data_IF_743358693985
#
_entry.id   IF_743358693985
#
_cell.length_a   1.000
_cell.length_b   1.000
_cell.length_c   1.000
_cell.angle_alpha   90.00
_cell.angle_beta   90.00
_cell.angle_gamma   90.00
#
_symmetry.space_group_name_H-M   'P 1'
#
loop_
_entity.id
_entity.type
_entity.pdbx_description
1 polymer ?
#
# COMPACT_ATOMS: atom_id res chain seq x y z
N UNK A 1 35.32 -3.93 -6.01
CA UNK A 1 34.48 -4.24 -6.52
C UNK A 1 33.39 -3.26 -6.77
N UNK A 2 33.17 -2.96 -7.90
CA UNK A 2 32.25 -1.41 -8.09
C UNK A 2 30.63 -2.18 -8.15
N UNK A 3 30.04 -1.30 -6.86
CA UNK A 3 29.01 -1.42 -6.60
C UNK A 3 27.95 -0.98 -7.32
N UNK A 4 28.18 -0.13 -8.23
CA UNK A 4 27.67 0.53 -9.37
C UNK A 4 26.48 0.12 -10.05
N UNK A 5 26.67 -1.60 -10.20
CA UNK A 5 25.56 -2.27 -11.35
C UNK A 5 24.92 -3.09 -10.89
N UNK A 6 24.74 -3.67 -9.73
CA UNK A 6 23.51 -4.60 -9.61
C UNK A 6 21.82 -3.80 -9.49
N UNK A 7 21.72 -3.71 -10.73
CA UNK A 7 19.88 -3.42 -10.63
C UNK A 7 19.78 -4.70 -10.03
N UNK A 8 18.82 -4.51 -8.83
CA UNK A 8 17.81 -5.46 -8.32
C UNK A 8 16.52 -6.01 -9.15
N UNK A 9 16.09 -7.02 -8.82
CA UNK A 9 14.68 -7.42 -9.71
C UNK A 9 13.53 -7.88 -9.04
N UNK A 10 12.59 -7.75 -8.99
CA UNK A 10 11.38 -8.58 -8.64
C UNK A 10 12.08 -10.34 -8.68
N UNK A 11 11.99 -10.74 -7.14
CA UNK A 11 12.53 -11.87 -7.37
C UNK A 11 13.87 -12.41 -6.61
N UNK A 12 14.88 -11.34 -6.72
CA UNK A 12 16.10 -11.35 -5.93
C UNK A 12 16.10 -11.51 -4.99
N UNK A 13 16.81 -12.25 -4.36
CA UNK A 13 17.39 -12.17 -2.68
C UNK A 13 18.33 -11.35 -2.06
N UNK A 14 17.79 -10.56 -1.13
CA UNK A 14 18.38 -9.16 -0.34
C UNK A 14 19.01 -9.44 1.23
N UNK A 15 19.87 -9.15 1.40
CA UNK A 15 19.90 -9.02 3.03
C UNK A 15 19.63 -7.41 3.53
N UNK A 16 19.34 -6.88 4.37
CA UNK A 16 19.60 -5.55 5.24
C UNK A 16 20.62 -5.60 5.57
N UNK A 17 21.42 -4.42 5.63
CA UNK A 17 22.74 -4.04 6.00
C UNK A 17 22.81 -4.11 7.11
N UNK A 18 23.46 -3.98 8.14
CA UNK A 18 24.03 -4.03 9.61
C UNK A 18 23.42 -2.55 10.18
N UNK A 19 23.01 -2.41 11.17
CA UNK A 19 23.08 -1.14 11.77
C UNK A 19 23.61 -0.39 11.76
N UNK A 20 25.14 -0.35 11.78
CA UNK A 20 26.16 0.57 11.34
C UNK A 20 26.73 0.55 9.91
N UNK A 21 26.40 0.01 9.19
CA UNK A 21 26.47 -0.14 7.74
C UNK A 21 25.22 1.00 7.21
N UNK A 22 24.21 0.87 7.84
CA UNK A 22 22.69 1.48 7.47
C UNK A 22 23.51 3.13 8.42
N UNK A 23 23.48 3.03 9.53
CA UNK A 23 24.03 4.53 10.09
C UNK A 23 24.70 5.37 8.80
N UNK A 24 25.50 5.04 8.38
CA UNK A 24 26.78 5.62 7.80
C UNK A 24 26.10 6.64 6.60
N UNK A 25 24.89 5.68 5.89
CA UNK A 25 23.85 6.45 4.92
C UNK A 25 22.92 7.43 5.75
N UNK A 26 22.70 7.39 6.44
CA UNK A 26 21.82 8.51 6.82
C UNK A 26 22.64 10.01 7.23
N UNK A 27 21.62 11.01 7.07
CA UNK A 27 21.97 11.87 7.80
C UNK A 27 21.48 12.74 8.82
N UNK A 28 21.50 13.65 9.50
CA UNK A 28 21.16 14.03 11.10
C UNK A 28 20.11 13.10 11.36
N UNK A 29 19.10 13.41 10.52
CA UNK A 29 17.35 13.75 10.43
C UNK A 29 16.69 11.74 10.58
N UNK A 30 17.94 10.93 10.05
CA UNK A 30 17.99 9.95 9.97
C UNK A 30 17.18 9.33 8.73
N UNK A 31 17.34 10.04 7.48
CA UNK A 31 17.19 9.88 6.49
C UNK A 31 18.33 9.40 5.13
N UNK A 32 17.92 9.21 3.91
CA UNK A 32 18.68 8.81 2.94
C UNK A 32 17.82 9.70 1.79
N UNK A 33 18.35 10.97 1.48
CA UNK A 33 17.41 11.69 0.15
C UNK A 33 15.98 12.00 0.89
N UNK A 34 15.59 12.33 2.07
CA UNK A 34 14.59 12.73 2.13
C UNK A 34 13.53 11.57 2.85
N UNK A 35 14.05 10.30 2.61
CA UNK A 35 13.23 8.82 2.75
C UNK A 35 13.82 8.50 4.15
N UNK A 36 12.85 8.36 5.26
CA UNK A 36 13.16 7.68 6.74
C UNK A 36 13.57 6.41 6.67
N UNK A 37 14.68 6.12 7.56
CA UNK A 37 15.10 4.70 7.99
C UNK A 37 14.14 4.96 9.10
N UNK A 38 13.06 3.70 9.44
CA UNK A 38 12.09 4.03 10.61
C UNK A 38 12.87 2.96 11.58
N UNK A 39 12.33 3.29 12.51
CA UNK A 39 13.17 2.55 13.97
C UNK A 39 12.51 1.15 13.74
N UNK A 40 11.19 0.74 13.66
CA UNK A 40 11.15 -0.91 13.21
C UNK A 40 11.91 -1.28 11.89
N UNK A 41 11.97 -0.29 11.01
CA UNK A 41 12.81 -1.17 9.93
C UNK A 41 14.42 -1.74 10.94
N UNK A 42 14.55 -1.01 12.27
CA UNK A 42 16.28 -1.21 12.62
C UNK A 42 15.85 -3.47 12.63
N UNK A 43 14.26 -4.11 12.99
CA UNK A 43 14.45 -4.90 13.17
C UNK A 43 15.29 -6.32 12.17
N UNK A 44 14.79 -5.45 10.81
CA UNK A 44 14.96 -6.28 9.86
C UNK A 44 16.82 -6.63 9.39
N UNK A 45 17.10 -5.82 10.12
CA UNK A 45 18.66 -5.63 9.60
C UNK A 45 19.15 -7.30 9.65
N UNK A 46 20.39 -7.51 9.16
CA UNK A 46 20.82 -9.12 8.87
C UNK A 46 19.73 -9.69 8.13
N UNK A 47 18.46 -9.81 8.43
CA UNK A 47 17.07 -10.55 7.97
C UNK A 47 17.14 -10.47 6.02
N UNK A 48 16.76 -11.80 5.77
CA UNK A 48 16.87 -11.90 3.76
C UNK A 48 15.38 -11.94 3.76
N UNK A 49 15.02 -11.23 2.81
CA UNK A 49 13.59 -11.09 2.26
C UNK A 49 13.93 -10.72 0.10
N UNK A 50 12.88 -11.42 -0.02
CA UNK A 50 12.42 -11.42 -1.60
C UNK A 50 12.42 -9.26 -2.01
N UNK A 51 12.82 -9.11 -2.98
CA UNK A 51 12.65 -7.71 -3.67
C UNK A 51 11.33 -8.29 -4.19
N UNK A 52 9.88 -7.39 -3.97
CA UNK A 52 8.76 -7.55 -4.31
C UNK A 52 8.58 -6.97 -5.54
N UNK A 53 9.05 -5.63 -5.29
CA UNK A 53 8.90 -4.70 -6.27
C UNK A 53 9.96 -3.64 -6.47
N UNK A 54 10.11 -3.12 -7.87
CA UNK A 54 10.87 -1.57 -8.05
C UNK A 54 10.27 -0.64 -7.81
N UNK A 55 10.38 0.49 -7.25
CA UNK A 55 9.26 1.72 -6.99
C UNK A 55 9.63 2.34 -7.71
N UNK A 56 8.80 2.39 -9.30
CA UNK A 56 9.08 2.96 -10.67
C UNK A 56 7.91 4.40 -10.16
N UNK A 57 6.91 4.38 -9.76
CA UNK A 57 6.12 5.35 -9.45
C UNK A 57 5.12 5.21 -8.57
N UNK A 58 5.18 6.28 -7.51
CA UNK A 58 3.91 6.04 -5.89
C UNK A 58 2.87 7.06 -6.69
N UNK A 59 1.42 6.31 -6.18
CA UNK A 59 0.80 7.40 -5.29
C UNK A 59 0.61 8.29 -3.90
N UNK A 60 0.07 9.27 -4.19
CA UNK A 60 0.55 10.28 -2.89
C UNK A 60 -1.14 10.92 -2.94
N UNK A 61 -1.73 10.09 -1.58
CA UNK A 61 -3.29 10.55 -1.18
C UNK A 61 -2.82 11.68 -0.19
N UNK A 62 -3.51 12.89 -0.29
CA UNK A 62 -3.69 14.22 0.89
C UNK A 62 -3.51 15.07 0.37
N UNK A 63 -3.19 15.05 -1.23
CA UNK A 63 -3.09 16.60 -1.76
C UNK A 63 -4.61 17.19 -1.43
N UNK A 64 -4.75 18.32 -1.99
CA UNK A 64 -6.07 19.27 -2.04
C UNK A 64 -6.70 19.09 -3.18
N UNK A 65 -5.63 17.94 -4.48
CA UNK A 65 -6.01 17.89 -6.05
C UNK A 65 -6.44 16.80 -6.20
N UNK A 66 -6.21 15.72 -4.59
CA UNK A 66 -6.66 13.95 -4.66
C UNK A 66 -5.39 13.77 -4.75
N UNK A 67 -5.36 11.98 -5.14
CA UNK A 67 -4.02 11.76 -5.38
C UNK A 67 -2.99 11.53 -6.74
N UNK A 68 -2.08 12.17 -6.54
CA UNK A 68 -1.02 12.82 -7.34
C UNK A 68 -0.07 11.58 -7.94
N UNK A 69 0.58 11.77 -8.86
CA UNK A 69 1.43 10.73 -9.82
C UNK A 69 2.64 11.23 -8.77
N UNK A 70 3.77 10.47 -7.98
CA UNK A 70 4.64 11.07 -7.87
C UNK A 70 6.49 10.04 -8.57
N UNK A 71 7.23 10.77 -8.23
CA UNK A 71 8.33 9.56 -8.32
C UNK A 71 9.58 10.26 -7.51
N UNK A 72 10.23 8.88 -6.98
CA UNK A 72 12.08 9.31 -6.27
C UNK A 72 12.95 9.90 -6.99
N UNK A 73 13.68 10.91 -6.75
CA UNK A 73 14.47 11.23 -7.49
C UNK A 73 15.30 10.39 -8.38
N UNK A 74 15.68 9.32 -7.38
CA UNK A 74 16.45 8.29 -8.31
C UNK A 74 16.29 6.49 -8.10
N UNK A 75 16.38 5.86 -9.12
CA UNK A 75 16.10 5.02 -9.17
C UNK A 75 16.12 3.58 -8.43
N UNK A 76 16.57 3.59 -7.23
CA UNK A 76 16.94 3.17 -6.18
C UNK A 76 15.88 2.30 -4.96
N UNK A 77 14.80 2.54 -5.38
CA UNK A 77 13.96 2.02 -4.42
C UNK A 77 13.22 0.91 -4.19
N UNK A 78 12.67 0.20 -3.33
CA UNK A 78 12.40 -1.39 -4.04
C UNK A 78 11.64 -1.60 -2.35
N UNK A 79 10.55 -2.11 -2.75
CA UNK A 79 9.67 -2.66 -1.46
C UNK A 79 10.20 -4.29 -1.61
N UNK A 80 9.83 -4.72 -0.35
CA UNK A 80 10.57 -6.14 0.08
C UNK A 80 9.08 -7.30 0.43
N UNK A 81 8.84 -8.43 -0.10
CA UNK A 81 7.58 -9.03 0.36
C UNK A 81 7.81 -8.83 1.53
N UNK A 82 6.17 -9.39 1.87
CA UNK A 82 5.72 -9.13 3.42
C UNK A 82 5.98 -8.32 3.89
N UNK A 83 6.77 -7.05 3.57
CA UNK A 83 7.22 -5.93 4.54
C UNK A 83 6.35 -5.01 4.66
N UNK A 84 5.50 -5.08 5.62
CA UNK A 84 4.81 -3.57 5.77
C UNK A 84 4.54 -2.83 7.28
N UNK A 85 4.43 -1.96 7.37
CA UNK A 85 4.76 -1.10 8.54
C UNK A 85 3.60 -1.41 9.37
N UNK A 86 4.18 -1.90 10.90
CA UNK A 86 3.25 -2.38 11.90
C UNK A 86 2.75 -0.96 12.28
N UNK A 87 2.82 -0.04 12.38
CA UNK A 87 2.64 1.65 13.25
C UNK A 87 2.80 1.48 14.54
N UNK A 88 3.87 0.60 14.88
CA UNK A 88 3.94 0.23 16.29
C UNK A 88 5.03 1.34 17.20
N UNK A 89 5.53 2.13 16.22
CA UNK A 89 6.23 3.78 16.61
C UNK A 89 6.02 4.83 16.67
N UNK A 90 4.56 4.38 15.91
CA UNK A 90 4.04 5.88 15.40
C UNK A 90 2.41 5.90 16.42
N UNK A 91 2.05 5.47 17.41
CA UNK A 91 0.78 5.45 18.13
C UNK A 91 -0.01 4.06 17.72
N UNK A 92 0.44 3.71 16.89
CA UNK A 92 -0.49 2.23 16.18
C UNK A 92 -1.07 2.90 15.60
N UNK A 93 -0.66 3.75 14.57
CA UNK A 93 -0.93 3.64 12.91
C UNK A 93 -1.67 2.63 12.41
N UNK A 94 -2.60 2.29 11.71
CA UNK A 94 -2.86 1.11 11.13
C UNK A 94 -2.96 0.88 9.58
N UNK A 95 -1.98 1.84 9.27
CA UNK A 95 -2.19 2.29 7.68
C UNK A 95 -1.66 0.84 6.76
N UNK A 96 -0.15 0.18 7.48
CA UNK A 96 -0.16 -1.05 7.02
C UNK A 96 0.55 -0.85 5.74
N UNK A 97 1.37 0.28 5.05
CA UNK A 97 2.10 1.05 4.05
C UNK A 97 3.66 0.04 3.49
N UNK A 98 3.09 -0.32 2.88
CA UNK A 98 4.83 -1.30 2.32
C UNK A 98 5.49 -0.64 2.82
N UNK A 99 7.17 -1.05 3.08
CA UNK A 99 7.90 -0.16 3.87
C UNK A 99 8.81 -0.03 2.01
N UNK A 100 9.36 1.04 1.81
CA UNK A 100 9.92 1.62 1.01
C UNK A 100 11.73 1.22 1.53
N UNK A 101 12.52 0.57 0.89
CA UNK A 101 14.07 0.61 1.06
C UNK A 101 14.73 0.87 -0.11
N UNK A 102 15.56 2.05 0.44
CA UNK A 102 16.76 2.47 -0.72
C UNK A 102 17.51 1.47 -1.00
N UNK A 103 18.30 1.37 -2.14
CA UNK A 103 19.69 0.12 -2.93
C UNK A 103 20.92 0.32 -1.76
N UNK A 104 21.09 1.51 -1.31
CA UNK A 104 22.04 1.39 -0.13
C UNK A 104 21.65 1.07 1.07
N UNK A 105 20.73 0.22 1.53
CA UNK A 105 20.34 -0.52 2.84
C UNK A 105 20.44 -1.93 2.63
N UNK A 106 20.25 -2.39 1.30
CA UNK A 106 20.68 -3.78 0.98
C UNK A 106 21.80 -4.11 0.15
N UNK A 107 22.00 -5.51 0.35
CA UNK A 107 22.90 -5.89 0.17
C UNK A 107 22.69 -7.39 -0.72
N UNK A 108 22.89 -7.75 -2.02
CA UNK A 108 22.43 -9.07 -2.72
C UNK A 108 22.95 -10.21 -2.12
N UNK A 109 22.11 -11.27 -1.50
CA UNK A 109 22.48 -12.85 -1.43
C UNK A 109 22.72 -13.66 -2.45
N UNK A 110 24.28 -14.08 -3.06
CA UNK A 110 24.42 -15.40 -3.40
C UNK A 110 23.94 -16.44 -2.71
N UNK A 111 23.96 -17.59 -3.53
CA UNK A 111 23.80 -18.93 -2.64
C UNK A 111 24.23 -19.60 -1.94
N UNK A 112 24.19 -20.04 -0.34
CA UNK A 112 25.13 -20.59 0.13
C UNK A 112 25.92 -19.69 1.38
N UNK A 113 25.71 -18.16 1.12
CA UNK A 113 25.82 -17.20 2.64
C UNK A 113 25.53 -17.11 3.02
N UNK A 114 26.10 -17.41 4.55
CA UNK A 114 25.34 -16.99 6.00
C UNK A 114 24.75 -15.59 5.97
N UNK A 115 23.56 -15.60 6.50
CA UNK A 115 22.85 -14.22 7.41
C UNK A 115 23.96 -13.31 8.30
N UNK A 116 24.42 -11.98 8.09
CA UNK A 116 25.34 -11.55 8.77
C UNK A 116 24.22 -11.21 10.28
N UNK A 117 25.27 -11.91 11.23
CA UNK A 117 25.16 -11.65 12.63
C UNK A 117 25.01 -10.11 12.81
N UNK A 118 24.13 -9.56 13.66
CA UNK A 118 23.69 -8.59 13.98
C UNK A 118 23.48 -8.45 15.52
N UNK A 119 24.29 -7.31 16.11
CA UNK A 119 24.56 -7.61 18.08
C UNK A 119 22.95 -6.46 18.08
N UNK A 120 22.83 -6.80 19.35
CA UNK A 120 21.63 -5.73 19.79
C UNK A 120 21.89 -4.97 20.13
N UNK A 121 23.08 -4.43 20.70
CA UNK A 121 23.58 -3.11 21.39
C UNK A 121 24.03 -2.15 19.96
N UNK A 122 23.68 -2.77 18.73
CA UNK A 122 24.26 -1.50 17.49
C UNK A 122 22.41 -1.67 16.97
N UNK A 123 21.72 -2.40 17.10
CA UNK A 123 20.20 -1.69 16.97
C UNK A 123 19.61 -0.79 17.51
N UNK A 124 20.24 -1.17 19.28
CA UNK A 124 19.68 -0.10 20.37
C UNK A 124 20.21 1.28 19.73
N UNK A 125 22.00 1.40 19.24
CA UNK A 125 22.53 2.43 18.91
C UNK A 125 21.30 3.11 17.92
N UNK A 126 21.38 2.22 16.81
CA UNK A 126 20.21 3.42 15.55
C UNK A 126 19.11 3.75 15.66
N UNK A 127 18.32 3.15 16.55
CA UNK A 127 17.07 3.41 17.38
C UNK A 127 17.17 4.55 17.96
N UNK A 128 18.13 4.51 18.79
CA UNK A 128 17.97 6.04 19.82
C UNK A 128 17.99 7.08 18.45
N UNK A 129 18.94 7.41 17.69
CA UNK A 129 18.92 8.14 16.91
C UNK A 129 18.03 8.59 16.21
N UNK A 130 16.78 7.76 15.92
CA UNK A 130 15.76 7.29 14.85
C UNK A 130 14.42 8.03 15.43
N UNK A 131 13.85 9.48 15.24
CA UNK A 131 13.06 10.14 15.29
C UNK A 131 11.79 9.61 14.97
N UNK A 132 10.71 9.97 15.78
CA UNK A 132 9.39 9.26 15.14
C UNK A 132 8.58 10.11 15.37
N UNK A 133 8.65 11.47 15.28
CA UNK A 133 7.93 12.72 15.34
C UNK A 133 8.57 13.54 15.01
N UNK A 134 7.93 15.18 14.41
CA UNK A 134 8.76 16.64 14.34
C UNK A 134 7.96 17.71 14.84
N UNK A 135 6.42 16.54 15.47
CA UNK A 135 6.06 17.96 16.27
C UNK A 135 5.07 17.17 17.48
N UNK A 136 4.27 17.96 18.31
CA UNK A 136 3.32 17.53 19.17
C UNK A 136 2.64 16.38 18.84
N UNK A 137 2.02 16.89 17.03
CA UNK A 137 1.28 16.12 17.22
C UNK A 137 1.09 15.28 15.58
N UNK A 138 2.55 16.13 15.49
CA UNK A 138 3.28 14.93 13.94
C UNK A 138 3.76 14.23 13.77
N UNK A 139 3.69 12.76 13.29
CA UNK A 139 4.70 11.89 13.12
C UNK A 139 5.56 11.45 11.72
N UNK A 140 6.50 11.13 12.22
CA UNK A 140 7.80 11.40 11.03
C UNK A 140 7.79 9.82 10.72
N UNK A 141 7.54 9.44 9.55
CA UNK A 141 7.35 7.95 9.05
C UNK A 141 7.49 8.03 7.30
N UNK A 142 7.64 7.05 6.83
CA UNK A 142 7.92 7.57 5.17
C UNK A 142 6.55 7.91 4.64
N UNK A 143 5.42 7.44 5.28
CA UNK A 143 4.11 7.97 4.59
C UNK A 143 4.30 10.27 4.93
N UNK A 144 4.40 10.24 5.69
CA UNK A 144 4.33 11.54 6.64
C UNK A 144 5.50 12.88 5.17
N UNK A 145 6.70 11.96 5.25
CA UNK A 145 7.40 12.22 4.78
C UNK A 145 7.97 11.89 2.99
N UNK A 146 6.57 11.21 2.29
CA UNK A 146 6.76 10.76 1.05
C UNK A 146 6.46 12.12 0.23
N UNK A 147 6.03 13.49 0.41
CA UNK A 147 6.12 14.37 -0.17
C UNK A 147 7.37 15.17 -0.57
N UNK A 148 8.01 14.96 0.41
CA UNK A 148 9.62 15.56 0.02
C UNK A 148 10.53 14.50 -0.19
N UNK A 149 10.30 13.51 -0.03
CA UNK A 149 11.14 12.38 -0.50
C UNK A 149 10.89 11.63 -2.32
N UNK A 150 9.39 12.51 -2.57
CA UNK A 150 9.51 12.13 -3.78
C UNK A 150 9.16 13.85 -4.55
N UNK A 151 9.57 13.44 -6.18
CA UNK A 151 8.64 14.77 -6.61
C UNK A 151 7.42 14.86 -7.89
N UNK A 152 7.13 15.66 -8.07
CA UNK A 152 5.88 15.33 -9.05
C UNK A 152 6.06 14.82 -10.32
N UNK A 153 5.63 13.82 -11.03
CA UNK A 153 5.56 13.03 -12.23
C UNK A 153 4.82 13.84 -13.04
N UNK A 154 5.01 14.59 -14.08
CA UNK A 154 4.73 14.93 -15.47
C UNK A 154 3.99 14.32 -16.19
N UNK A 155 2.67 14.58 -17.05
CA UNK A 155 2.23 13.62 -17.42
C UNK A 155 3.04 12.73 -18.83
N UNK A 156 3.90 13.71 -19.50
CA UNK A 156 4.31 13.24 -20.67
C UNK A 156 5.71 11.91 -19.83
N UNK A 157 6.35 12.29 -18.37
CA UNK A 157 7.03 11.12 -18.43
C UNK A 157 5.90 9.71 -17.46
N UNK A 158 5.04 10.11 -16.95
CA UNK A 158 3.96 9.03 -16.73
C UNK A 158 3.45 8.42 -17.64
N UNK A 159 3.91 7.95 -19.00
CA UNK A 159 3.55 7.36 -20.12
C UNK A 159 5.08 6.19 -20.29
N UNK A 160 6.55 7.16 -20.34
CA UNK A 160 7.43 6.77 -20.50
C UNK A 160 7.64 5.41 -19.06
N UNK A 161 7.16 6.02 -17.92
CA UNK A 161 6.73 5.03 -17.09
C UNK A 161 6.76 3.82 -17.16
N UNK A 162 5.67 3.63 -18.05
CA UNK A 162 5.13 1.65 -18.28
C UNK A 162 6.31 1.30 -18.97
N UNK A 163 7.36 1.59 -19.53
CA UNK A 163 8.42 0.97 -20.11
C UNK A 163 9.67 0.65 -19.03
N UNK A 164 9.39 1.73 -18.01
CA UNK A 164 10.30 1.30 -16.62
C UNK A 164 9.95 0.35 -16.22
N UNK A 165 8.32 0.18 -15.89
CA UNK A 165 8.20 -0.82 -15.14
C UNK A 165 8.11 -2.25 -15.88
N UNK A 166 8.16 -2.03 -16.97
CA UNK A 166 8.64 -3.82 -17.60
C UNK A 166 10.06 -3.94 -17.77
N UNK A 167 11.10 -2.70 -17.93
CA UNK A 167 12.10 -3.39 -18.22
C UNK A 167 12.82 -2.94 -16.33
N UNK A 168 12.19 -2.92 -15.26
CA UNK A 168 12.63 -3.32 -14.07
C UNK A 168 12.02 -4.56 -13.88
N UNK A 169 11.36 -5.40 -14.65
CA UNK A 169 10.66 -6.46 -14.16
C UNK A 169 9.50 -6.42 -13.30
N UNK A 170 8.63 -5.76 -13.18
CA UNK A 170 7.54 -5.41 -12.64
C UNK A 170 6.55 -5.94 -12.62
N UNK A 171 6.57 -6.05 -14.20
CA UNK A 171 4.93 -6.46 -15.08
C UNK A 171 5.26 -6.96 -16.30
N UNK A 172 4.77 -7.87 -16.86
CA UNK A 172 5.13 -8.20 -17.96
C UNK A 172 4.57 -7.38 -19.22
N UNK A 173 4.84 -7.25 -20.38
CA UNK A 173 4.20 -6.83 -21.35
C UNK A 173 2.24 -6.58 -21.36
N UNK A 174 2.30 -7.85 -21.15
CA UNK A 174 0.64 -8.02 -21.07
C UNK A 174 -0.02 -7.63 -20.02
N UNK A 175 0.48 -7.30 -19.08
CA UNK A 175 -0.12 -7.29 -17.79
C UNK A 175 -0.15 -5.95 -18.13
N UNK A 176 0.76 -5.62 -18.91
CA UNK A 176 0.92 -3.28 -18.80
C UNK A 176 0.16 -3.11 -19.62
N UNK A 177 -0.46 -3.99 -20.85
CA UNK A 177 -1.37 -3.50 -21.97
C UNK A 177 -2.65 -3.36 -21.03
N UNK A 178 -2.94 -4.57 -20.34
CA UNK A 178 -4.37 -4.63 -19.85
C UNK A 178 -4.38 -3.69 -19.27
N UNK A 179 -3.27 -3.33 -17.87
CA UNK A 179 -3.22 -1.78 -17.08
C UNK A 179 -3.55 -0.74 -17.58
N UNK A 180 -3.24 -0.61 -18.81
CA UNK A 180 -3.28 0.80 -19.71
C UNK A 180 -4.77 0.84 -20.05
N UNK A 181 -5.42 -0.44 -20.98
CA UNK A 181 -6.48 -0.63 -21.13
C UNK A 181 -7.39 -0.41 -20.02
N UNK A 182 -7.30 -1.00 -18.52
CA UNK A 182 -8.15 -0.59 -17.54
C UNK A 182 -8.15 0.94 -17.48
N UNK A 183 -7.09 1.93 -17.36
CA UNK A 183 -6.94 3.34 -17.39
C UNK A 183 -8.10 3.67 -18.27
N UNK A 184 -7.22 3.49 -19.76
CA UNK A 184 -7.96 4.36 -20.56
C UNK A 184 -9.59 3.82 -20.79
N UNK A 185 -10.11 3.08 -20.20
CA UNK A 185 -11.72 2.49 -20.26
C UNK A 185 -12.25 3.41 -19.31
N UNK A 186 -11.58 3.24 -18.12
CA UNK A 186 -12.25 4.36 -17.00
C UNK A 186 -12.11 5.50 -17.05
N UNK A 187 -11.11 6.44 -18.03
CA UNK A 187 -11.02 7.53 -18.67
C UNK A 187 -12.21 8.18 -19.35
N UNK A 188 -12.40 7.28 -20.56
CA UNK A 188 -13.30 7.54 -21.47
C UNK A 188 -14.85 7.36 -20.51
N UNK A 189 -15.34 6.09 -19.86
CA UNK A 189 -16.52 6.04 -19.26
C UNK A 189 -16.58 7.33 -18.01
N UNK A 190 -15.68 8.17 -17.56
CA UNK A 190 -15.44 9.21 -16.74
C UNK A 190 -15.79 10.69 -17.45
N UNK A 191 -15.52 10.51 -19.31
CA UNK A 191 -15.69 11.88 -19.78
C UNK A 191 -17.15 11.20 -20.33
N UNK A 192 -17.63 10.20 -20.33
CA UNK A 192 -18.67 10.12 -21.10
C UNK A 192 -20.14 9.98 -20.44
N UNK A 193 -19.73 9.67 -19.10
CA UNK A 193 -20.54 8.76 -17.95
C UNK A 193 -20.69 9.27 -16.81
N UNK A 194 -19.78 10.43 -16.02
CA UNK A 194 -19.01 10.66 -15.09
C UNK A 194 -18.62 9.90 -14.21
N UNK A 195 -18.65 10.55 -13.08
CA UNK A 195 -18.34 9.65 -12.17
C UNK A 195 -19.42 8.00 -11.86
N UNK A 196 -17.77 7.13 -11.51
CA UNK A 196 -18.41 5.78 -11.52
C UNK A 196 -19.10 5.51 -10.24
N UNK A 197 -20.02 4.88 -9.77
CA UNK A 197 -20.94 4.47 -8.62
C UNK A 197 -21.55 5.95 -8.23
N UNK A 198 -21.63 6.91 -8.88
CA UNK A 198 -22.39 8.07 -8.58
C UNK A 198 -24.20 7.57 -7.53
N UNK A 199 -23.75 8.51 -6.45
CA UNK A 199 -25.56 8.43 -5.73
C UNK A 199 -25.50 9.71 -5.79
N UNK A 200 -27.07 10.10 -4.42
CA UNK A 200 -27.65 11.26 -4.49
C UNK A 200 -27.75 11.61 -3.24
N UNK A 201 -26.71 11.03 -2.68
CA UNK A 201 -26.97 11.66 -1.03
C UNK A 201 -26.74 12.50 -1.00
N UNK A 202 -26.72 13.28 0.06
CA UNK A 202 -26.66 14.86 0.65
C UNK A 202 -25.39 14.67 1.84
N UNK A 203 -25.95 13.52 2.60
CA UNK A 203 -25.70 13.34 3.30
C UNK A 203 -25.52 11.88 3.74
N UNK A 204 -24.23 11.30 3.51
CA UNK A 204 -24.15 10.13 3.55
C UNK A 204 -24.63 8.53 4.50
N UNK A 205 -25.29 7.56 4.71
CA UNK A 205 -25.49 6.98 5.87
C UNK A 205 -24.26 6.30 6.09
N UNK A 206 -24.67 5.90 7.14
CA UNK A 206 -23.07 5.03 8.07
C UNK A 206 -24.21 3.62 8.73
N UNK A 207 -23.39 2.43 8.48
CA UNK A 207 -23.64 1.19 9.28
C UNK A 207 -22.38 0.62 10.20
N UNK A 208 -23.23 0.12 11.32
CA UNK A 208 -21.83 -0.91 12.22
C UNK A 208 -22.04 -1.84 11.97
N UNK A 209 -21.38 -2.64 11.73
CA UNK A 209 -21.41 -3.98 11.64
C UNK A 209 -20.69 -4.51 12.67
N UNK A 210 -19.55 -3.37 13.45
CA UNK A 210 -18.53 -4.40 14.42
C UNK A 210 -17.74 -5.38 14.19
N UNK A 211 -17.34 -5.28 12.72
CA UNK A 211 -16.45 -6.53 12.15
C UNK A 211 -14.98 -6.79 12.84
N UNK A 212 -14.69 -7.83 13.05
CA UNK A 212 -13.44 -8.37 13.54
C UNK A 212 -12.59 -8.92 12.23
N UNK A 213 -11.00 -9.07 12.97
CA UNK A 213 -9.93 -9.59 12.00
C UNK A 213 -10.49 -11.04 11.62
N UNK A 214 -10.63 -11.46 10.62
CA UNK A 214 -11.07 -12.98 10.15
C UNK A 214 -12.75 -13.19 10.29
N UNK A 215 -13.58 -12.25 10.22
CA UNK A 215 -14.93 -12.13 9.73
C UNK A 215 -14.87 -12.17 8.50
N UNK A 216 -15.85 -13.36 8.02
CA UNK A 216 -16.19 -13.67 6.57
C UNK A 216 -17.49 -12.47 6.38
N UNK A 217 -17.06 -11.81 5.30
CA UNK A 217 -17.94 -10.71 4.61
C UNK A 217 -18.13 -10.80 3.16
N UNK A 218 -19.42 -10.57 2.77
CA UNK A 218 -19.36 -10.08 1.30
C UNK A 218 -19.90 -8.90 1.26
N UNK A 219 -19.16 -8.65 -0.22
CA UNK A 219 -19.45 -7.36 -0.46
C UNK A 219 -20.57 -6.98 -1.16
N UNK A 220 -21.26 -6.01 -0.74
CA UNK A 220 -22.66 -5.82 -1.35
C UNK A 220 -22.70 -5.42 -2.86
N UNK A 221 -24.04 -5.80 -3.64
CA UNK A 221 -23.78 -5.51 -4.75
C UNK A 221 -24.01 -3.73 -5.17
N UNK A 222 -23.26 -3.36 -6.12
CA UNK A 222 -23.06 -1.83 -6.88
C UNK A 222 -24.70 -1.57 -6.52
N UNK A 223 -25.45 -1.76 -6.70
CA UNK A 223 -27.09 -1.09 -6.64
C UNK A 223 -27.08 -0.86 -5.37
N UNK A 224 -26.67 -1.66 -4.30
CA UNK A 224 -26.99 -1.00 -3.05
C UNK A 224 -25.82 -0.36 -2.56
N UNK A 225 -24.85 -0.25 -2.75
CA UNK A 225 -23.26 0.48 -2.25
C UNK A 225 -24.04 2.29 -3.00
N UNK A 226 -24.35 2.05 -4.45
CA UNK A 226 -24.66 3.46 -4.59
C UNK A 226 -25.58 4.19 -4.30
N UNK A 227 -26.45 3.42 -3.09
CA UNK A 227 -27.40 4.28 -2.66
C UNK A 227 -26.88 4.70 -1.03
N UNK A 228 -25.67 4.29 -0.77
CA UNK A 228 -24.89 5.17 -0.01
C UNK A 228 -24.06 6.35 -0.29
N UNK A 229 -23.72 6.17 -1.46
CA UNK A 229 -22.93 7.21 -1.74
C UNK A 229 -23.33 8.45 -2.06
N UNK A 230 -22.58 9.74 -2.33
CA UNK A 230 -22.92 11.06 -2.53
C UNK A 230 -22.42 11.09 -4.24
N UNK A 231 -22.72 12.71 -4.79
CA UNK A 231 -23.01 12.81 -6.26
C UNK A 231 -20.56 12.76 -6.20
N UNK A 232 -20.02 12.86 -5.26
CA UNK A 232 -18.69 12.42 -5.64
C UNK A 232 -17.84 10.74 -5.78
N UNK A 233 -19.45 9.89 -5.65
CA UNK A 233 -19.19 8.66 -5.48
C UNK A 233 -18.64 8.29 -4.11
N UNK A 234 -18.61 9.14 -3.22
CA UNK A 234 -17.55 8.72 -1.84
C UNK A 234 -18.90 8.78 -0.36
N UNK A 235 -18.28 7.94 0.46
CA UNK A 235 -19.42 7.36 1.58
C UNK A 235 -18.62 8.46 2.86
N UNK A 236 -19.30 9.52 3.39
CA UNK A 236 -18.24 10.06 4.09
C UNK A 236 -16.71 10.89 3.92
N UNK A 237 -17.06 10.89 2.82
CA UNK A 237 -15.07 11.53 2.44
C UNK A 237 -14.57 10.22 2.00
N UNK A 238 -14.82 8.63 2.00
CA UNK A 238 -14.25 7.62 1.52
C UNK A 238 -14.80 7.56 0.36
N UNK A 239 -13.72 7.43 -0.94
CA UNK A 239 -14.55 6.87 -2.41
C UNK A 239 -14.59 6.01 -2.93
N UNK A 240 -15.60 5.65 -3.63
CA UNK A 240 -15.71 3.97 -3.93
C UNK A 240 -15.06 3.93 -5.23
N UNK A 241 -14.10 3.75 -5.27
CA UNK A 241 -13.00 3.51 -6.48
C UNK A 241 -13.71 1.99 -7.99
N UNK A 242 -13.20 2.51 -9.03
CA UNK A 242 -13.97 2.02 -10.17
C UNK A 242 -13.27 0.37 -9.64
N UNK A 243 -12.04 0.02 -9.29
CA UNK A 243 -11.33 -1.16 -8.67
C UNK A 243 -12.27 -1.80 -7.45
N UNK A 244 -12.58 -0.95 -6.88
CA UNK A 244 -13.88 -2.14 -5.68
C UNK A 244 -15.07 -2.70 -6.17
N UNK A 245 -15.14 -2.27 -7.47
CA UNK A 245 -16.58 -2.78 -8.35
C UNK A 245 -16.29 -4.46 -8.33
N UNK A 246 -14.91 -4.50 -8.80
CA UNK A 246 -14.49 -6.42 -9.07
C UNK A 246 -14.72 -6.91 -8.29
N UNK A 247 -14.94 -6.69 -6.78
CA UNK A 247 -15.02 -7.06 -5.62
C UNK A 247 -16.45 -7.30 -5.13
N UNK A 248 -17.71 -6.46 -5.82
CA UNK A 248 -18.87 -6.48 -5.56
C UNK A 248 -19.44 -8.68 -5.71
N UNK A 249 -20.17 -8.48 -4.49
CA UNK A 249 -20.83 -10.30 -4.82
C UNK A 249 -20.05 -11.26 -4.46
N UNK A 250 -18.48 -10.74 -4.11
CA UNK A 250 -17.18 -11.42 -3.77
C UNK A 250 -17.38 -11.50 -2.10
N UNK A 251 -17.17 -12.84 -1.71
CA UNK A 251 -16.87 -13.63 -0.15
C UNK A 251 -15.26 -12.95 -0.22
N UNK A 252 -15.03 -12.33 1.43
CA UNK A 252 -13.88 -11.90 1.62
C UNK A 252 -13.49 -12.14 3.27
N UNK A 253 -12.43 -12.26 3.64
CA UNK A 253 -12.36 -12.23 5.14
C UNK A 253 -11.39 -10.68 5.57
N UNK A 254 -11.83 -9.73 6.74
CA UNK A 254 -11.52 -8.82 7.23
C UNK A 254 -10.30 -9.07 7.59
N UNK A 255 -9.34 -8.22 7.11
CA UNK A 255 -7.98 -8.24 7.14
C UNK A 255 -7.47 -7.70 8.87
N UNK A 256 -8.08 -6.35 9.19
CA UNK A 256 -7.96 -5.37 9.89
C UNK A 256 -8.88 -4.69 10.17
N UNK A 257 -9.47 -3.82 10.89
CA UNK A 257 -10.20 -3.03 11.73
C UNK A 257 -9.31 -1.67 11.43
N UNK A 258 -9.62 -0.31 10.43
CA UNK A 258 -8.99 0.79 10.91
C UNK A 258 -9.85 1.77 11.29
N UNK A 259 -9.15 2.21 12.55
CA UNK A 259 -9.63 3.64 13.59
C UNK A 259 -8.81 4.22 13.22
N UNK A 260 -7.18 4.07 13.35
CA UNK A 260 -6.57 5.85 13.15
C UNK A 260 -5.55 5.20 12.18
N UNK A 261 -4.85 5.87 11.32
CA UNK A 261 -3.79 6.33 10.48
C UNK A 261 -3.39 7.60 10.22
N UNK A 262 -1.51 7.69 9.57
CA UNK A 262 -0.99 8.78 9.46
C UNK A 262 -1.56 9.23 8.20
N UNK A 263 -1.99 10.76 7.57
CA UNK A 263 -2.00 11.09 6.69
C UNK A 263 -0.79 11.46 5.77
N UNK A 264 -0.80 10.97 4.29
CA UNK A 264 0.57 11.37 3.57
C UNK A 264 1.05 12.55 3.46
N UNK A 265 2.29 12.59 3.79
CA UNK A 265 2.61 14.05 3.18
C UNK A 265 2.59 15.24 4.48
N UNK A 266 1.50 14.79 5.54
CA UNK A 266 1.12 15.98 6.95
C UNK A 266 2.02 15.37 7.72
N UNK A 267 1.75 14.23 8.12
CA UNK A 267 2.16 13.88 9.26
C UNK A 267 1.30 13.29 10.44
N UNK A 268 -0.25 13.80 9.97
CA UNK A 268 -1.15 13.83 10.77
C UNK A 268 -1.96 12.37 11.40
N UNK A 269 -2.36 12.30 12.59
CA UNK A 269 -2.95 11.03 12.84
C UNK A 269 -4.42 11.73 12.34
N UNK A 270 -5.50 10.84 11.52
CA UNK A 270 -6.59 10.91 11.18
C UNK A 270 -7.41 9.51 11.89
N UNK A 271 -8.42 9.74 12.51
CA UNK A 271 -9.41 8.68 12.90
C UNK A 271 -10.39 8.25 12.26
N UNK A 272 -10.65 7.46 11.83
CA UNK A 272 -11.73 6.46 10.75
C UNK A 272 -12.90 5.89 11.60
N UNK A 273 -13.84 5.77 11.04
CA UNK A 273 -15.04 4.90 11.88
C UNK A 273 -15.58 4.13 10.97
N UNK A 274 -16.13 2.86 11.49
CA UNK A 274 -16.73 1.59 10.28
C UNK A 274 -15.78 1.83 9.27
N UNK A 275 -14.25 1.30 9.23
CA UNK A 275 -13.57 0.97 8.44
C UNK A 275 -12.76 -0.17 8.60
N UNK A 276 -12.87 -1.28 7.42
CA UNK A 276 -11.74 -2.34 7.50
C UNK A 276 -10.81 -2.34 6.17
N UNK A 277 -9.82 -2.83 6.49
CA UNK A 277 -9.48 -3.81 5.06
C UNK A 277 -9.83 -5.27 4.76
N UNK A 278 -10.00 -5.44 3.77
CA UNK A 278 -10.61 -6.98 3.52
C UNK A 278 -8.85 -7.95 2.74
N UNK A 279 -8.58 -8.77 3.01
CA UNK A 279 -7.32 -9.91 2.80
C UNK A 279 -7.50 -9.28 1.10
N UNK A 280 -6.51 -9.35 0.92
CA UNK A 280 -6.06 -9.23 -0.67
C UNK A 280 -6.68 -7.97 -1.16
N UNK A 281 -7.57 -7.33 -1.04
CA UNK A 281 -7.82 -6.72 -1.51
C UNK A 281 -7.09 -5.09 -1.33
N UNK A 282 -6.07 -5.22 -2.19
CA UNK A 282 -5.09 -4.05 -3.09
C UNK A 282 -5.45 -2.93 -3.85
N UNK A 283 -4.85 -1.76 -3.61
CA UNK A 283 -5.03 -1.11 -5.10
C UNK A 283 -4.10 -1.18 -6.15
N UNK A 284 -4.20 -0.80 -6.75
CA UNK A 284 -3.08 -1.37 -8.46
C UNK A 284 -3.17 0.12 -8.77
N UNK A 285 -3.84 0.75 -8.60
CA UNK A 285 -3.86 2.18 -9.31
C UNK A 285 -4.19 2.45 -10.63
N UNK A 286 -4.45 1.62 -11.11
CA UNK A 286 -4.74 1.42 -12.71
C UNK A 286 -5.92 2.01 -13.16
N UNK A 287 -6.96 2.13 -12.30
CA UNK A 287 -7.92 2.84 -12.71
C UNK A 287 -7.83 4.78 -13.04
N UNK A 288 -6.79 5.49 -11.91
CA UNK A 288 -6.53 6.12 -12.19
C UNK A 288 -4.81 6.92 -12.30
N UNK A 289 -4.36 6.00 -13.04
CA UNK A 289 -2.89 6.11 -13.38
C UNK A 289 -2.47 5.12 -14.07
N UNK A 290 -1.98 5.77 -15.28
CA UNK A 290 -1.72 5.01 -16.61
C UNK A 290 -0.91 4.12 -16.23
N UNK A 291 -0.82 2.90 -16.36
CA UNK A 291 -0.15 1.48 -15.39
C UNK A 291 0.00 1.28 -14.34
N UNK A 292 -0.78 1.78 -13.94
CA UNK A 292 -0.72 1.54 -12.06
C UNK A 292 -0.28 2.34 -11.22
N UNK A 293 0.36 2.37 -10.11
CA UNK A 293 1.47 2.34 -8.97
C UNK A 293 2.05 0.98 -8.35
N UNK A 294 3.51 1.71 -7.65
CA UNK A 294 4.19 0.16 -7.17
C UNK A 294 3.62 -0.05 -5.67
N UNK A 295 2.92 1.14 -4.84
CA UNK A 295 3.01 0.72 -3.64
C UNK A 295 1.90 -0.29 -3.12
N UNK A 296 0.57 -1.08 -3.71
CA UNK A 296 -0.08 -2.01 -3.59
C UNK A 296 -0.27 -1.86 -1.77
N UNK A 297 -1.09 -0.68 -1.36
CA UNK A 297 -1.90 -0.35 -0.59
C UNK A 297 -3.11 -0.61 -0.66
N UNK A 298 -3.18 -1.61 1.09
CA UNK A 298 -5.10 -1.63 0.91
C UNK A 298 -5.76 -0.30 0.97
N UNK A 299 -6.77 -1.22 0.47
CA UNK A 299 -8.05 -0.60 0.04
C UNK A 299 -9.32 -0.43 1.23
N UNK A 300 -9.73 1.15 1.70
CA UNK A 300 -10.26 1.11 2.80
C UNK A 300 -11.99 0.52 2.52
N UNK A 301 -12.04 0.30 2.98
CA UNK A 301 -14.17 -0.43 3.13
C UNK A 301 -14.50 0.40 4.20
N UNK A 302 -15.62 0.86 3.83
CA UNK A 302 -16.71 1.25 4.51
C UNK A 302 -17.32 -0.19 5.04
N UNK A 303 -17.48 -0.24 6.70
CA UNK A 303 -18.50 -1.45 6.80
C UNK A 303 -20.01 -1.56 5.98
N UNK A 304 -20.39 -0.26 6.20
CA UNK A 304 -21.98 -0.21 4.81
C UNK A 304 -21.85 -0.57 3.85
N UNK A 305 -20.83 -1.26 3.17
CA UNK A 305 -20.55 -1.54 1.89
C UNK A 305 -20.30 -3.32 1.55
N UNK A 306 -20.79 -3.93 3.40
CA UNK A 306 -20.45 -4.95 3.42
C UNK A 306 -21.58 -5.82 4.15
N UNK A 307 -21.64 -7.10 4.32
CA UNK A 307 -22.69 -8.11 5.02
C UNK A 307 -22.12 -9.20 5.92
N UNK A 308 -22.08 -9.51 6.72
CA UNK A 308 -21.46 -10.49 7.54
C UNK A 308 -22.23 -11.79 6.52
N UNK A 309 -21.56 -12.95 6.70
CA UNK A 309 -21.41 -13.84 6.39
C UNK A 309 -21.50 -15.33 7.46
N UNK A 310 -23.10 -15.61 7.79
CA UNK A 310 -23.10 -16.37 8.58
C UNK A 310 -22.69 -17.41 9.08
N UNK A 311 -21.81 -17.61 9.85
CA UNK A 311 -21.03 -18.91 9.97
C UNK A 311 -21.88 -20.29 9.99
N UNK A 312 -23.18 -20.26 9.87
CA UNK A 312 -24.02 -21.57 9.64
C UNK A 312 -24.69 -21.86 8.18
N UNK A 313 -24.65 -20.93 7.09
CA UNK A 313 -24.46 -21.35 6.08
C UNK A 313 -23.42 -22.25 5.31
N UNK A 314 -22.06 -21.79 5.83
CA UNK A 314 -20.72 -22.10 4.94
C UNK A 314 -20.65 -23.71 5.66
N UNK A 315 -21.45 -23.94 6.71
CA UNK A 315 -21.09 -25.55 6.97
C UNK A 315 -22.42 -26.63 6.41
N UNK A 316 -23.66 -25.86 6.24
CA UNK A 316 -24.80 -26.44 5.18
C UNK A 316 -24.10 -27.15 4.07
N UNK A 317 -23.30 -26.27 2.97
CA UNK A 317 -22.48 -26.21 2.10
C UNK A 317 -21.32 -27.37 2.26
N UNK A 318 -20.54 -27.41 2.59
CA UNK A 318 -19.87 -28.45 3.10
C UNK A 318 -20.09 -29.90 3.17
N UNK A 319 -21.15 -29.54 3.81
CA UNK A 319 -21.61 -31.08 4.22
C UNK A 319 -22.39 -31.89 3.11
N UNK A 320 -23.07 -30.78 2.00
CA UNK A 320 -24.38 -31.09 1.48
C UNK A 320 -23.16 -31.68 -0.02
N UNK A 321 -22.21 -30.88 0.11
CA UNK A 321 -20.91 -31.44 -0.87
C UNK A 321 -20.39 -32.85 -0.66
N UNK A 322 -20.40 -33.22 0.26
CA UNK A 322 -19.56 -34.79 1.00
C UNK A 322 -20.64 -36.04 0.32
N UNK A 323 -21.68 -36.60 -0.35
CA UNK A 323 -22.73 -36.60 -0.33
C UNK A 323 -23.12 -37.32 -2.19
N UNK A 324 -22.35 -36.63 -2.80
CA UNK A 324 -22.48 -37.03 -4.34
C UNK A 324 -21.01 -37.83 -4.61
N UNK A 325 -20.66 -38.89 -4.11
CA UNK A 325 -20.13 -39.67 -5.47
C UNK A 325 -20.03 -41.41 -4.34
N UNK A 326 -21.34 -42.10 -4.75
CA UNK A 326 -21.57 -43.19 -4.61
C UNK A 326 -21.60 -43.79 -5.94
#
# INVERSE_FOLDING_TARGET
MNERNLRLKPGDLVEVKTPNEISKTLDPDGTLEQLPFMREMVEFCGKRFTVFRRVVKVCASGTKSGSTLREFPTDDVFLLDGLRCSGSDHDACQKMCMIFWRQAWLRRVEEGCRPTAVQQAEKDMLKARLKTMVGPATYFCQASELLRATQNLSKLKGYSMCFRDIRAGNSSLLEMVMRVGVFLFWKAWRLLLGPYGRGNNKATPTETLHLQPRDLVEVKPMESISKTLDQTASNRGLWFSPNMRLQCGRQQRVERRIEKLIVDGTGEMRCLRNTVFLEDSLCSCAHVSFGGCSRAEYVYWREIWLSRCDKAATRAELSSGATRNI
#
